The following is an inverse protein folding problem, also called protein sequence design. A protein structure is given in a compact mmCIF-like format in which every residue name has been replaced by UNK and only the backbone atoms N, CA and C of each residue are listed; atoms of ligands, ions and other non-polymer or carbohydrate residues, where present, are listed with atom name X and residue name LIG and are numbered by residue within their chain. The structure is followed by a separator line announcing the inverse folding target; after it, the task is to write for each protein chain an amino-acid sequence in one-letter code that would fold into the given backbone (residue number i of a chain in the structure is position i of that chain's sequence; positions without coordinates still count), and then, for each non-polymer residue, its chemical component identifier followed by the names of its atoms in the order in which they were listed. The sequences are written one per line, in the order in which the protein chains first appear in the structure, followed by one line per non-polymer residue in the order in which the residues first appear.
data_IF_397611737375
#
_entry.id   IF_397611737375
#
_cell.length_a   1.000
_cell.length_b   1.000
_cell.length_c   1.000
_cell.angle_alpha   90.00
_cell.angle_beta   90.00
_cell.angle_gamma   90.00
#
_symmetry.space_group_name_H-M   'P 1'
#
loop_
_entity.id
_entity.type
_entity.pdbx_description
1 polymer ?
#
# COMPACT_ATOMS: atom_id res chain seq x y z
N UNK A 1 -6.22 2.32 -80.68
CA UNK A 1 -6.60 3.11 -80.03
C UNK A 1 -6.92 2.90 -78.32
N UNK A 2 -5.66 3.52 -77.74
CA UNK A 2 -5.41 3.63 -76.27
C UNK A 2 -6.52 4.62 -75.28
N UNK A 3 -6.80 4.43 -74.08
CA UNK A 3 -7.50 5.19 -73.86
C UNK A 3 -7.21 4.69 -72.34
N UNK A 4 -5.51 5.72 -72.01
CA UNK A 4 -5.05 5.43 -70.07
C UNK A 4 -6.05 6.67 -69.65
N UNK A 5 -6.85 5.59 -68.78
CA UNK A 5 -7.26 6.92 -67.54
C UNK A 5 -6.68 6.49 -66.23
N UNK A 6 -5.83 7.60 -65.99
CA UNK A 6 -5.61 8.35 -65.24
C UNK A 6 -6.59 8.64 -63.63
N UNK A 7 -5.83 7.30 -62.97
CA UNK A 7 -6.30 7.88 -61.42
C UNK A 7 -5.64 8.61 -60.44
N UNK A 8 -6.34 9.97 -59.93
CA UNK A 8 -5.90 10.62 -59.36
C UNK A 8 -5.89 10.27 -57.56
N UNK A 9 -5.06 9.76 -56.78
CA UNK A 9 -4.94 9.24 -55.78
C UNK A 9 -4.96 10.77 -54.78
N UNK A 10 -6.07 10.96 -53.86
CA UNK A 10 -6.14 11.85 -53.05
C UNK A 10 -5.94 11.23 -52.04
N UNK A 11 -4.83 11.76 -51.48
CA UNK A 11 -4.19 11.82 -50.21
C UNK A 11 -4.90 11.75 -49.17
N UNK A 12 -5.27 11.06 -47.99
CA UNK A 12 -6.05 11.61 -46.99
C UNK A 12 -5.15 12.31 -45.68
N UNK A 13 -4.86 13.48 -45.40
CA UNK A 13 -4.03 13.74 -44.16
C UNK A 13 -4.85 13.63 -43.47
N UNK A 14 -4.22 12.52 -42.28
CA UNK A 14 -4.38 12.20 -40.96
C UNK A 14 -3.97 13.41 -40.18
N UNK A 15 -4.26 14.24 -39.93
CA UNK A 15 -4.06 15.52 -38.85
C UNK A 15 -3.87 14.25 -37.33
N UNK A 16 -2.61 14.28 -37.20
CA UNK A 16 -2.13 13.75 -35.45
C UNK A 16 -2.30 14.70 -34.42
N UNK A 17 -3.77 14.33 -33.64
CA UNK A 17 -4.10 15.01 -32.03
C UNK A 17 -2.97 14.61 -31.16
N UNK A 18 -2.06 15.60 -31.36
CA UNK A 18 -0.92 15.07 -30.14
C UNK A 18 -1.88 15.75 -28.59
N UNK A 19 -2.33 14.30 -28.32
CA UNK A 19 -2.67 14.79 -26.89
C UNK A 19 -1.21 14.94 -25.79
N UNK A 20 -0.92 16.70 -24.94
CA UNK A 20 -0.40 17.06 -24.45
C UNK A 20 -0.61 17.00 -23.12
N UNK A 21 -0.38 15.60 -22.80
CA UNK A 21 -0.49 15.56 -21.31
C UNK A 21 -0.07 16.24 -20.26
N UNK A 22 -1.36 17.54 -19.79
CA UNK A 22 -0.82 18.15 -18.77
C UNK A 22 0.23 17.10 -17.23
N UNK A 23 1.72 17.07 -17.89
CA UNK A 23 2.70 16.32 -16.91
C UNK A 23 2.51 17.72 -15.50
N UNK A 24 1.31 17.38 -14.63
CA UNK A 24 1.43 18.04 -13.23
C UNK A 24 2.88 18.20 -12.86
N UNK A 25 3.52 18.90 -12.65
CA UNK A 25 4.89 19.25 -12.45
C UNK A 25 4.41 19.10 -10.48
N UNK A 26 3.89 18.09 -9.82
CA UNK A 26 3.92 17.26 -8.99
C UNK A 26 5.62 16.94 -8.29
N UNK A 27 6.53 18.67 -7.51
CA UNK A 27 7.47 17.83 -6.60
C UNK A 27 7.86 16.85 -5.78
N UNK A 28 6.83 15.35 -6.36
CA UNK A 28 6.97 14.41 -5.27
C UNK A 28 8.44 13.73 -4.99
N UNK A 29 8.54 13.11 -3.80
CA UNK A 29 9.99 13.01 -3.55
C UNK A 29 10.64 11.65 -4.46
N UNK A 30 11.93 11.72 -3.67
CA UNK A 30 12.22 10.25 -4.16
C UNK A 30 11.93 9.30 -3.69
N UNK A 31 11.73 7.55 -3.82
CA UNK A 31 10.74 6.61 -3.02
C UNK A 31 12.58 6.18 -2.29
N UNK A 32 12.14 6.27 -1.12
CA UNK A 32 13.33 5.89 0.31
C UNK A 32 12.58 3.95 0.54
N UNK A 33 13.65 3.45 0.28
CA UNK A 33 13.52 1.78 1.10
C UNK A 33 13.81 2.27 2.31
N UNK A 34 12.68 1.50 2.68
CA UNK A 34 12.80 1.39 4.49
C UNK A 34 12.90 0.12 4.86
N UNK A 35 12.40 -0.91 3.85
CA UNK A 35 12.74 -2.55 4.46
C UNK A 35 13.18 -2.91 2.83
N UNK A 36 14.28 -3.66 2.57
CA UNK A 36 14.40 -4.36 1.68
C UNK A 36 14.90 -5.62 1.90
N UNK A 37 14.37 -6.21 2.88
CA UNK A 37 14.25 -8.01 3.50
C UNK A 37 15.29 -8.41 4.09
N UNK A 38 16.88 -7.74 3.95
CA UNK A 38 18.16 -8.04 4.33
C UNK A 38 17.93 -7.88 6.31
N UNK A 39 17.48 -6.80 6.46
CA UNK A 39 17.72 -6.60 8.05
C UNK A 39 15.89 -5.89 8.27
N UNK A 40 16.01 -6.55 10.17
CA UNK A 40 14.81 -5.01 10.45
C UNK A 40 16.14 -3.83 10.56
N UNK A 41 15.78 -3.04 10.18
CA UNK A 41 16.20 -1.91 10.29
C UNK A 41 16.40 -1.07 11.34
N UNK A 42 17.36 -0.62 11.34
CA UNK A 42 17.99 0.07 12.68
C UNK A 42 17.02 1.41 13.08
N UNK A 43 16.71 1.92 14.12
CA UNK A 43 16.08 2.51 14.81
C UNK A 43 14.71 1.66 14.65
N UNK A 44 14.00 1.10 14.32
CA UNK A 44 12.91 1.02 14.38
C UNK A 44 12.45 0.14 15.70
N UNK A 45 10.76 0.57 16.23
CA UNK A 45 11.25 0.05 17.46
C UNK A 45 9.83 -0.89 17.43
N UNK A 46 10.04 -2.27 18.04
CA UNK A 46 9.51 -3.49 18.33
C UNK A 46 8.81 -3.20 19.83
N UNK A 47 7.39 -3.15 19.20
CA UNK A 47 6.00 -3.12 20.46
C UNK A 47 5.26 -4.50 20.85
N UNK A 48 4.82 -4.71 21.68
CA UNK A 48 4.22 -6.25 21.97
C UNK A 48 5.21 -7.16 21.94
N UNK A 49 4.56 -8.44 21.41
CA UNK A 49 4.80 -9.35 21.59
C UNK A 49 5.94 -10.49 20.16
N UNK A 50 5.14 -9.52 19.17
CA UNK A 50 5.22 -9.74 17.49
C UNK A 50 6.95 -10.53 17.62
N UNK A 51 7.19 -11.89 16.68
CA UNK A 51 8.52 -12.11 16.62
C UNK A 51 8.90 -12.08 15.37
N UNK A 52 9.83 -11.39 15.45
CA UNK A 52 10.55 -10.54 13.94
C UNK A 52 11.89 -11.05 13.90
N UNK A 53 11.94 -11.28 12.56
CA UNK A 53 13.60 -12.03 12.23
C UNK A 53 13.55 -11.48 10.90
N UNK A 54 14.72 -12.55 9.80
CA UNK A 54 14.93 -12.14 8.38
C UNK A 54 14.89 -13.62 8.21
N UNK A 55 13.91 -13.61 7.25
CA UNK A 55 13.99 -15.28 6.69
C UNK A 55 13.80 -14.77 5.49
N UNK A 56 14.95 -15.71 4.33
CA UNK A 56 14.57 -15.35 3.02
C UNK A 56 14.54 -14.56 2.24
N UNK A 57 15.22 -13.68 2.65
CA UNK A 57 15.19 -11.98 2.30
C UNK A 57 13.82 -11.36 2.38
N UNK A 58 12.86 -11.03 2.96
CA UNK A 58 12.28 -10.58 4.49
C UNK A 58 12.02 -10.69 5.35
N UNK A 59 11.52 -10.11 6.31
CA UNK A 59 11.19 -9.23 7.58
C UNK A 59 9.96 -10.09 7.57
N UNK A 60 10.20 -10.91 8.59
CA UNK A 60 9.35 -11.91 8.86
C UNK A 60 8.27 -11.75 10.27
N UNK A 61 7.52 -11.59 10.53
CA UNK A 61 6.39 -11.61 11.57
C UNK A 61 5.70 -13.33 11.85
N UNK A 62 5.76 -13.85 13.19
CA UNK A 62 5.34 -15.40 12.98
C UNK A 62 4.87 -15.67 14.45
N UNK A 63 3.97 -16.13 14.87
CA UNK A 63 4.01 -17.35 16.01
C UNK A 63 2.80 -15.82 16.86
N UNK A 64 1.96 -14.88 16.34
CA UNK A 64 0.99 -14.41 16.84
C UNK A 64 0.62 -13.88 18.12
N UNK A 65 1.32 -13.32 18.76
CA UNK A 65 0.77 -12.27 19.90
C UNK A 65 0.92 -10.93 19.34
N UNK A 66 0.22 -10.46 19.06
CA UNK A 66 0.77 -9.14 18.55
C UNK A 66 1.47 -8.19 18.99
N UNK A 67 2.19 -8.08 17.87
CA UNK A 67 3.11 -6.67 17.88
C UNK A 67 3.56 -5.71 16.25
N UNK A 68 4.48 -5.18 16.48
CA UNK A 68 4.62 -4.22 15.84
C UNK A 68 6.11 -3.84 15.27
N UNK A 69 6.39 -3.49 14.20
CA UNK A 69 7.41 -2.80 14.28
C UNK A 69 7.18 -1.37 13.18
N UNK A 70 7.63 -0.44 14.80
CA UNK A 70 7.58 1.51 13.99
C UNK A 70 8.16 1.79 13.31
N UNK A 71 7.81 2.55 12.96
CA UNK A 71 9.21 3.62 11.98
C UNK A 71 9.73 4.65 13.08
N UNK A 72 10.96 5.03 12.48
CA UNK A 72 11.53 6.13 13.41
C UNK A 72 11.02 7.23 12.63
N UNK A 73 10.85 7.51 11.90
CA UNK A 73 10.13 8.79 11.01
C UNK A 73 8.65 8.68 10.88
N UNK A 74 8.49 10.12 10.98
CA UNK A 74 6.64 10.86 11.28
C UNK A 74 6.78 11.15 9.49
N UNK A 75 5.46 10.67 8.79
CA UNK A 75 4.82 11.43 7.84
C UNK A 75 3.99 12.23 7.91
N UNK A 76 3.26 13.18 6.85
CA UNK A 76 2.46 13.91 6.76
C UNK A 76 1.16 13.30 5.38
N UNK A 77 2.02 13.78 4.36
CA UNK A 77 1.80 13.07 2.99
C UNK A 77 2.63 12.60 2.50
N UNK A 78 2.37 11.21 1.88
CA UNK A 78 2.94 10.44 1.23
C UNK A 78 2.38 9.48 0.25
N UNK A 79 3.44 8.45 -0.08
CA UNK A 79 2.72 7.00 -0.59
C UNK A 79 3.50 6.32 0.08
N UNK A 80 3.02 5.24 0.30
CA UNK A 80 3.44 3.26 0.34
C UNK A 80 3.49 2.57 -0.26
N UNK A 81 4.44 2.02 -0.63
CA UNK A 81 5.02 1.15 -1.90
C UNK A 81 4.94 -0.61 -1.05
N UNK A 82 4.21 -1.50 -0.50
CA UNK A 82 4.89 -2.57 -0.21
C UNK A 82 4.50 -3.85 -0.26
N UNK A 83 5.47 -4.91 -0.54
CA UNK A 83 5.80 -6.10 -0.85
C UNK A 83 5.29 -6.81 0.16
N UNK A 84 4.39 -7.62 0.35
CA UNK A 84 3.99 -8.37 1.57
C UNK A 84 3.63 -9.94 0.98
N UNK A 85 3.88 -10.46 2.07
CA UNK A 85 3.51 -12.34 1.89
C UNK A 85 2.82 -12.72 2.61
N UNK A 86 1.46 -13.26 2.68
CA UNK A 86 0.25 -13.79 4.20
C UNK A 86 0.77 -14.89 4.11
N UNK A 87 0.01 -15.64 5.38
CA UNK A 87 -0.53 -16.91 5.24
C UNK A 87 -1.49 -16.77 5.43
N UNK A 88 -2.53 -18.06 5.09
CA UNK A 88 -4.00 -17.71 5.08
C UNK A 88 -4.84 -18.12 6.60
N UNK A 89 -3.61 -17.84 7.61
CA UNK A 89 -3.93 -17.57 9.14
C UNK A 89 -3.58 -16.08 9.79
N UNK A 90 -2.97 -15.45 8.53
CA UNK A 90 -2.71 -13.96 8.90
C UNK A 90 -3.85 -13.35 9.48
N UNK A 91 -3.29 -12.74 10.51
CA UNK A 91 -3.91 -11.27 10.79
C UNK A 91 -2.83 -10.15 10.87
N UNK A 92 -2.93 -9.41 9.82
CA UNK A 92 -1.33 -8.09 10.02
C UNK A 92 -1.92 -6.77 9.28
N UNK A 93 -1.62 -6.16 9.26
CA UNK A 93 -2.17 -4.78 8.78
C UNK A 93 -0.47 -3.37 8.53
N UNK A 94 -0.87 -2.72 7.66
CA UNK A 94 -0.26 -1.39 7.73
C UNK A 94 -0.39 -0.23 8.51
N UNK A 95 -0.05 -0.05 9.56
CA UNK A 95 -0.62 1.47 10.18
C UNK A 95 -0.22 2.63 9.74
N UNK A 96 -0.57 3.92 10.04
CA UNK A 96 -0.33 4.77 8.71
C UNK A 96 -1.12 6.28 9.70
N UNK A 97 0.44 6.82 10.26
CA UNK A 97 -0.03 8.29 10.67
C UNK A 97 -0.67 7.73 12.36
N UNK A 98 0.06 6.92 12.67
CA UNK A 98 0.28 6.57 14.85
C UNK A 98 0.26 7.98 15.49
N UNK A 99 -0.81 8.10 16.29
CA UNK A 99 -0.45 9.28 16.57
C UNK A 99 0.25 8.95 18.10
N UNK A 100 0.49 7.72 18.55
CA UNK A 100 1.41 7.54 19.63
C UNK A 100 2.66 6.38 19.32
N UNK A 101 4.18 6.35 19.65
CA UNK A 101 5.08 5.26 18.87
C UNK A 101 4.51 4.48 20.06
N UNK A 102 4.31 4.72 21.31
CA UNK A 102 4.46 3.59 22.14
C UNK A 102 3.30 2.43 22.15
N UNK A 103 1.98 2.86 21.59
CA UNK A 103 0.86 2.55 21.33
C UNK A 103 -0.18 2.41 19.55
N UNK A 104 0.12 1.42 18.95
CA UNK A 104 -0.65 1.14 17.63
C UNK A 104 -1.78 0.66 17.62
N UNK A 105 -3.09 0.96 17.09
CA UNK A 105 -4.24 0.43 16.86
C UNK A 105 -5.04 1.27 16.05
N UNK A 106 -6.07 0.72 15.39
CA UNK A 106 -7.01 1.28 14.93
C UNK A 106 -7.21 2.93 15.63
N UNK A 107 -7.70 2.53 16.85
CA UNK A 107 -8.21 3.91 17.14
C UNK A 107 -7.64 5.08 17.37
N UNK A 108 -6.17 4.72 17.25
CA UNK A 108 -4.97 6.10 17.23
C UNK A 108 -4.39 5.75 15.73
N UNK A 109 -4.73 5.13 15.02
CA UNK A 109 -4.18 4.97 13.23
C UNK A 109 -4.90 4.79 12.22
N UNK A 110 -4.48 5.04 11.39
CA UNK A 110 -5.28 3.89 9.93
C UNK A 110 -4.60 2.61 10.16
N UNK A 111 -5.12 1.63 10.28
CA UNK A 111 -5.23 0.41 9.66
C UNK A 111 -5.41 -0.08 8.20
N UNK A 112 -4.44 0.09 7.52
CA UNK A 112 -4.70 -0.87 6.27
C UNK A 112 -4.66 -2.77 6.42
N UNK A 113 -5.56 -3.19 6.58
CA UNK A 113 -5.60 -4.35 6.98
C UNK A 113 -5.35 -5.72 5.94
N UNK A 114 -4.31 -6.23 6.58
CA UNK A 114 -4.51 -7.85 5.92
C UNK A 114 -4.65 -8.67 6.52
N UNK A 115 -5.81 -8.83 6.72
CA UNK A 115 -6.53 -10.19 7.32
C UNK A 115 -7.95 -10.71 6.25
N UNK A 116 -7.70 -11.97 5.62
CA UNK A 116 -8.50 -12.61 4.79
C UNK A 116 -9.50 -13.23 5.36
N UNK A 117 -9.43 -14.13 6.89
CA UNK A 117 -11.01 -14.45 7.20
C UNK A 117 -11.02 -13.54 8.52
N UNK A 118 -11.26 -12.24 8.29
CA UNK A 118 -11.64 -11.56 8.86
C UNK A 118 -13.11 -11.38 9.00
N UNK A 119 -14.15 -11.62 9.90
CA UNK A 119 -15.29 -12.12 10.37
C UNK A 119 -16.21 -10.94 9.72
N UNK A 120 -15.63 -9.58 10.32
CA UNK A 120 -16.71 -8.41 9.35
C UNK A 120 -15.87 -8.18 8.03
N UNK A 121 -16.40 -8.42 6.91
CA UNK A 121 -15.37 -9.19 5.38
C UNK A 121 -15.52 -7.43 4.49
N UNK A 122 -16.19 -6.76 5.01
CA UNK A 122 -16.09 -5.03 4.88
C UNK A 122 -14.61 -4.83 4.97
N UNK A 123 -14.53 -4.96 6.34
CA UNK A 123 -12.69 -4.45 6.73
C UNK A 123 -11.81 -5.60 6.58
N UNK A 124 -11.62 -6.41 5.93
CA UNK A 124 -11.18 -7.20 5.61
C UNK A 124 -9.79 -6.95 4.33
N UNK A 125 -8.87 -7.89 4.30
CA UNK A 125 -7.71 -7.51 3.13
C UNK A 125 -8.56 -6.40 2.42
N UNK A 126 -7.20 -5.14 2.49
CA UNK A 126 -7.56 -4.09 1.08
C UNK A 126 -8.27 -2.98 2.15
N UNK A 127 -9.26 -3.05 2.86
CA UNK A 127 -10.06 -2.00 3.59
C UNK A 127 -8.64 -1.24 4.78
N UNK A 128 -9.19 0.00 4.79
CA UNK A 128 -8.95 0.81 6.56
C UNK A 128 -10.08 0.63 7.43
N UNK A 129 -9.34 0.03 8.12
CA UNK A 129 -10.49 -0.59 9.62
C UNK A 129 -11.20 0.20 10.17
N UNK A 130 -12.77 0.41 10.28
CA UNK A 130 -13.67 1.24 10.06
C UNK A 130 -13.53 2.59 10.08
N UNK A 131 -12.70 2.96 8.57
CA UNK A 131 -12.52 4.16 8.11
C UNK A 131 -13.00 4.06 6.24
N UNK A 132 -12.71 2.93 5.98
CA UNK A 132 -12.98 2.52 4.72
C UNK A 132 -13.09 1.20 4.09
N UNK A 133 -14.37 0.93 3.57
CA UNK A 133 -14.94 -0.65 3.60
C UNK A 133 -14.33 -1.08 2.29
N UNK A 134 -13.97 -2.40 2.16
CA UNK A 134 -13.76 -2.80 0.66
C UNK A 134 -15.33 -3.35 -0.20
N UNK A 135 -15.33 -3.07 -1.18
CA UNK A 135 -16.19 -3.91 -2.15
C UNK A 135 -16.44 -5.47 -1.52
N UNK A 136 -17.95 -5.70 -1.84
CA UNK A 136 -17.71 -7.80 -2.05
C UNK A 136 -17.81 -8.21 -2.80
N UNK A 137 -17.15 -9.50 -3.03
CA UNK A 137 -16.10 -10.20 -2.04
C UNK A 137 -14.75 -9.55 -1.48
N UNK A 138 -14.81 -9.43 -0.66
CA UNK A 138 -13.51 -8.96 -0.16
C UNK A 138 -12.10 -9.77 -1.17
N UNK A 139 -10.84 -8.43 -1.17
CA UNK A 139 -10.04 -9.22 -1.77
C UNK A 139 -9.14 -10.22 -0.81
N UNK A 140 -8.66 -11.32 -1.31
CA UNK A 140 -7.37 -12.10 -0.56
C UNK A 140 -6.12 -12.05 -0.96
N UNK A 141 -5.41 -12.22 0.16
CA UNK A 141 -3.80 -11.70 -0.56
C UNK A 141 -2.98 -13.19 0.31
N UNK A 142 -3.60 -14.10 0.78
CA UNK A 142 -3.16 -15.18 1.64
C UNK A 142 -2.64 -16.53 -0.15
N UNK A 143 -1.01 -16.35 0.55
CA UNK A 143 -0.39 -17.66 0.02
C UNK A 143 0.31 -17.23 -1.56
N UNK A 144 0.34 -15.84 -1.34
CA UNK A 144 1.59 -15.34 -2.64
C UNK A 144 1.90 -13.97 -2.13
N UNK A 145 2.84 -13.56 -2.82
CA UNK A 145 3.49 -12.25 -3.14
C UNK A 145 2.20 -11.44 -3.14
N UNK A 146 2.05 -10.03 -2.67
CA UNK A 146 1.28 -8.91 -2.80
C UNK A 146 1.85 -7.43 -3.08
N UNK A 147 1.20 -6.29 -3.64
CA UNK A 147 1.44 -4.89 -3.56
C UNK A 147 0.24 -4.43 -3.04
N UNK A 148 0.94 -3.63 -2.16
CA UNK A 148 0.22 -2.67 -1.61
C UNK A 148 0.61 -1.54 -1.76
N UNK A 149 -0.51 -0.47 -2.43
CA UNK A 149 0.22 0.72 -2.83
C UNK A 149 -1.21 1.77 -2.16
N UNK A 150 -0.48 2.45 -1.32
CA UNK A 150 -1.55 3.64 -0.04
C UNK A 150 -0.59 4.92 -0.11
N UNK A 151 -1.64 5.83 -0.44
CA UNK A 151 -1.53 7.30 -0.38
C UNK A 151 -2.54 7.73 1.02
N UNK A 152 -1.34 8.68 1.11
CA UNK A 152 -1.95 9.46 2.50
C UNK A 152 -1.82 10.84 1.82
N UNK A 153 -2.49 11.88 1.55
CA UNK A 153 -2.37 13.40 1.27
C UNK A 153 -3.71 14.33 1.62
N UNK A 154 -3.32 15.51 2.59
CA UNK A 154 -4.03 15.61 3.40
C UNK A 154 -5.32 14.67 4.21
N UNK A 155 -6.46 15.11 3.74
CA UNK A 155 -7.28 13.69 4.39
C UNK A 155 -8.10 13.17 3.20
N UNK A 156 -7.11 13.05 1.79
CA UNK A 156 -7.73 11.86 1.05
C UNK A 156 -6.91 10.64 1.46
N UNK A 157 -7.53 9.48 1.95
CA UNK A 157 -6.58 8.35 1.58
C UNK A 157 -6.97 7.08 0.90
N UNK A 158 -6.42 6.81 -0.40
CA UNK A 158 -5.94 5.94 -1.37
C UNK A 158 -5.41 4.47 -0.77
N UNK A 159 -5.98 3.63 -1.16
CA UNK A 159 -5.53 1.97 -0.54
C UNK A 159 -6.14 1.11 -2.21
N UNK A 160 -4.92 0.51 -2.80
CA UNK A 160 -4.98 -0.59 -3.85
C UNK A 160 -3.87 -1.64 -3.70
N UNK A 161 -4.39 -2.81 -4.12
CA UNK A 161 -4.08 -3.81 -3.80
C UNK A 161 -4.09 -4.94 -4.94
N UNK A 162 -2.57 -4.82 -5.65
CA UNK A 162 -2.10 -5.09 -7.06
C UNK A 162 -2.73 -4.56 -8.14
N UNK A 163 -2.56 -3.65 -8.40
CA UNK A 163 -3.21 -2.53 -8.84
C UNK A 163 -4.37 -2.32 -9.19
N UNK A 164 -5.38 -2.78 -8.12
CA UNK A 164 -6.52 -2.72 -8.17
C UNK A 164 -7.10 -1.95 -6.75
N UNK A 165 -7.51 -0.19 -6.73
CA UNK A 165 -7.85 0.48 -6.09
C UNK A 165 -9.36 -1.00 -5.19
N UNK A 166 -8.94 -0.33 -3.87
CA UNK A 166 -9.53 -0.79 -2.82
C UNK A 166 -10.44 -0.27 -1.98
N UNK A 167 -10.32 0.55 -1.52
CA UNK A 167 -10.60 2.23 -0.80
C UNK A 167 -10.21 3.31 -1.45
N UNK A 168 -10.75 4.60 -1.68
CA UNK A 168 -10.80 5.86 -1.99
C UNK A 168 -11.26 6.68 -0.56
N UNK A 169 -11.28 7.05 0.08
CA UNK A 169 -11.95 8.08 1.43
C UNK A 169 -11.38 9.15 1.78
N UNK A 170 -12.23 9.94 1.81
CA UNK A 170 -12.11 11.84 2.57
C UNK A 170 -12.17 10.88 4.76
N UNK A 171 -11.17 10.87 4.57
CA UNK A 171 -11.07 11.37 6.76
C UNK A 171 -9.79 11.74 7.11
N UNK A 172 -10.26 12.97 8.01
CA UNK A 172 -9.23 13.81 8.13
C UNK A 172 -8.77 13.51 9.74
N UNK A 173 -9.33 12.30 10.46
CA UNK A 173 -9.21 11.81 11.70
C UNK A 173 -7.45 11.92 12.17
N UNK A 174 -6.66 11.40 11.85
CA UNK A 174 -5.44 11.58 11.66
C UNK A 174 -4.70 12.24 10.81
N UNK A 175 -3.50 13.00 11.27
CA UNK A 175 -2.70 14.24 10.17
C UNK A 175 -1.54 13.23 9.94
N UNK A 176 -0.53 13.19 10.78
CA UNK A 176 0.54 12.93 10.71
C UNK A 176 1.02 11.61 11.72
N UNK A 177 2.42 11.05 11.71
CA UNK A 177 2.70 10.34 12.25
C UNK A 177 3.45 8.93 11.67
N UNK A 178 4.07 8.10 12.56
CA UNK A 178 5.01 7.07 12.26
C UNK A 178 3.91 5.86 11.61
N UNK A 179 4.46 4.86 10.63
CA UNK A 179 3.64 3.82 10.22
C UNK A 179 4.11 2.61 11.22
N UNK A 180 3.67 1.83 10.85
CA UNK A 180 3.91 0.58 11.75
C UNK A 180 2.90 -0.83 10.60
N UNK A 181 4.32 -2.04 11.38
CA UNK A 181 4.00 -2.89 10.44
C UNK A 181 3.44 -3.94 11.74
N UNK A 182 2.24 -4.62 11.40
CA UNK A 182 1.46 -5.89 12.14
C UNK A 182 1.64 -6.97 11.78
N UNK A 183 2.33 -8.16 12.96
CA UNK A 183 2.43 -9.19 13.40
C UNK A 183 0.99 -9.80 14.37
N UNK A 184 0.12 -10.18 14.04
CA UNK A 184 -0.68 -10.55 15.24
C UNK A 184 -1.30 -11.46 15.36
N UNK A 185 -1.12 -12.75 13.85
CA UNK A 185 -1.76 -14.02 14.05
C UNK A 185 -1.40 -14.47 12.71
N UNK A 186 -0.65 -16.03 12.48
CA UNK A 186 -0.33 -16.39 11.52
C UNK A 186 1.07 -16.07 11.07
N UNK A 187 1.96 -16.15 9.68
CA UNK A 187 2.67 -15.42 8.99
C UNK A 187 3.15 -14.33 8.39
N UNK A 188 3.22 -13.45 8.40
CA UNK A 188 3.36 -12.36 7.50
C UNK A 188 4.36 -11.70 7.12
N UNK A 189 4.91 -11.52 5.94
CA UNK A 189 6.44 -11.04 5.60
C UNK A 189 6.33 -10.08 4.63
N UNK A 190 7.29 -9.53 4.65
CA UNK A 190 7.15 -8.21 4.46
C UNK A 190 9.04 -7.70 3.43
N UNK A 191 9.45 -7.83 1.76
CA UNK A 191 10.71 -7.97 1.12
C UNK A 191 10.82 -6.56 0.90
N UNK A 192 10.01 -5.97 0.44
CA UNK A 192 10.00 -4.38 0.01
C UNK A 192 9.06 -3.55 1.02
N UNK A 193 9.65 -2.65 1.19
CA UNK A 193 8.76 -1.51 1.62
C UNK A 193 9.23 0.15 1.55
N UNK A 194 9.04 0.33 0.96
CA UNK A 194 9.10 1.83 -0.11
C UNK A 194 8.23 3.27 0.62
N UNK A 195 8.96 4.23 0.48
CA UNK A 195 7.95 5.83 1.05
C UNK A 195 8.41 6.55 0.19
N UNK A 196 7.47 7.20 -0.33
CA UNK A 196 7.72 9.09 -1.09
C UNK A 196 7.17 9.67 -0.46
N UNK A 197 7.13 11.16 0.01
CA UNK A 197 7.05 12.15 0.62
C UNK A 197 6.44 13.24 -0.66
N UNK A 198 4.86 14.06 -0.67
CA UNK A 198 4.45 14.11 -1.51
C UNK A 198 4.31 15.83 -1.31
#
# INVERSE_FOLDING_TARGET
MNNRRRFMGMGLAVAGSSLLGCAGTGKGGYWKTLIDGTSIPPGWTQLGQGNWSVVDGAVQGKDGKAGYLVSPDSYTDFEIRAEFWADENANSGIFIRCQYRNKVGADSSYEVNIWDKRPVQLYGTGAIVDVGAVQLPAPKAANRWNVYEIMARGDHLVVALNGQQTVDVINGKFRSGPFALQSAAGTIRFRKVQIREL
#
